data_IF_340835897759
#
_entry.id   IF_340835897759
#
_cell.length_a   1.000
_cell.length_b   1.000
_cell.length_c   1.000
_cell.angle_alpha   90.00
_cell.angle_beta   90.00
_cell.angle_gamma   90.00
#
_symmetry.space_group_name_H-M   'P 1'
#
loop_
_entity.id
_entity.type
_entity.pdbx_description
1 polymer ?
#
# COMPACT_ATOMS: atom_id res chain seq x y z
N UNK A 1 -38.30 30.26 44.93
CA UNK A 1 -38.11 31.11 43.98
C UNK A 1 -36.57 31.23 43.68
N UNK A 2 -36.91 30.47 41.91
CA UNK A 2 -34.43 30.72 41.55
C UNK A 2 -33.98 30.29 42.15
N UNK A 3 -33.76 28.91 41.42
CA UNK A 3 -32.43 27.87 41.47
C UNK A 3 -31.22 28.51 40.73
N UNK A 4 -30.39 28.43 41.36
CA UNK A 4 -28.47 28.74 41.41
C UNK A 4 -28.14 27.59 41.29
N UNK A 5 -27.65 27.05 39.58
CA UNK A 5 -26.45 25.44 39.35
C UNK A 5 -25.65 26.37 40.20
N UNK A 6 -24.68 25.63 40.51
CA UNK A 6 -22.96 25.77 40.73
C UNK A 6 -22.88 24.09 40.91
N UNK A 7 -21.97 23.88 39.22
CA UNK A 7 -21.22 23.05 38.90
C UNK A 7 -20.22 22.38 40.58
N UNK A 8 -20.72 20.87 40.78
CA UNK A 8 -19.05 20.64 41.52
C UNK A 8 -18.02 19.50 40.47
N UNK A 9 -17.45 20.14 40.29
CA UNK A 9 -16.22 19.61 39.19
C UNK A 9 -15.34 18.38 40.30
N UNK A 10 -15.64 17.30 40.54
CA UNK A 10 -15.03 16.08 40.55
C UNK A 10 -13.65 16.19 39.86
N UNK A 11 -12.62 16.18 40.61
CA UNK A 11 -11.29 16.13 40.43
C UNK A 11 -11.01 15.13 40.50
N UNK A 12 -11.51 14.14 39.35
CA UNK A 12 -10.80 12.78 39.39
C UNK A 12 -9.79 12.79 38.69
N UNK A 13 -8.51 12.34 38.84
CA UNK A 13 -7.09 11.96 38.63
C UNK A 13 -7.38 11.21 37.54
N UNK A 14 -7.28 11.67 36.40
CA UNK A 14 -7.24 10.94 34.96
C UNK A 14 -6.07 9.32 35.63
N UNK A 15 -6.32 8.17 36.09
CA UNK A 15 -5.64 7.30 36.01
C UNK A 15 -5.19 7.09 34.30
N UNK A 16 -3.56 7.07 34.38
CA UNK A 16 -3.33 6.23 32.96
C UNK A 16 -4.00 5.26 32.34
N UNK A 17 -4.33 5.92 30.83
CA UNK A 17 -5.05 4.73 30.78
C UNK A 17 -4.32 3.68 30.14
N UNK A 18 -4.72 3.05 30.21
CA UNK A 18 -3.76 1.65 29.93
C UNK A 18 -3.45 1.65 27.93
N UNK A 19 -2.26 1.99 27.83
CA UNK A 19 -1.94 1.79 26.45
C UNK A 19 -2.68 0.47 26.06
N UNK A 20 -3.29 0.38 25.20
CA UNK A 20 -4.02 -0.15 24.33
C UNK A 20 -3.17 -0.86 23.33
N UNK A 21 -2.87 -2.53 23.25
CA UNK A 21 -1.58 -2.94 23.04
C UNK A 21 -2.20 -2.60 21.58
N UNK A 22 -1.26 -1.66 20.29
CA UNK A 22 -1.40 -1.48 19.54
C UNK A 22 -1.54 -2.65 18.30
N UNK A 23 -2.18 -2.97 17.60
CA UNK A 23 -2.04 -4.67 16.90
C UNK A 23 -0.65 -4.56 15.90
N UNK A 24 0.25 -5.91 15.98
CA UNK A 24 1.15 -5.79 15.25
C UNK A 24 1.45 -5.74 13.77
N UNK A 25 1.57 -5.01 13.04
CA UNK A 25 2.13 -5.42 11.79
C UNK A 25 3.10 -5.91 11.27
N UNK A 26 4.38 -6.20 12.17
CA UNK A 26 5.15 -7.24 12.32
C UNK A 26 4.78 -8.34 13.26
N UNK A 27 4.78 -10.20 12.23
CA UNK A 27 4.69 -10.91 12.96
C UNK A 27 5.89 -11.06 13.84
N UNK A 28 5.31 -11.67 15.06
CA UNK A 28 6.24 -12.71 16.15
C UNK A 28 6.12 -13.92 15.82
N UNK A 29 7.76 -14.78 16.51
CA UNK A 29 7.62 -16.21 16.25
C UNK A 29 6.54 -17.01 17.16
N UNK A 30 5.93 -16.52 18.16
CA UNK A 30 4.75 -16.86 18.11
C UNK A 30 3.90 -16.83 17.52
N UNK A 31 3.69 -16.24 16.27
CA UNK A 31 2.96 -16.27 15.06
C UNK A 31 2.81 -17.32 14.01
N UNK A 32 4.30 -17.17 13.86
CA UNK A 32 4.67 -17.84 12.90
C UNK A 32 4.72 -19.31 13.37
N UNK A 33 4.52 -19.65 13.95
CA UNK A 33 4.52 -21.00 15.31
C UNK A 33 3.31 -21.66 15.36
N UNK A 34 2.26 -20.88 15.28
CA UNK A 34 0.24 -21.29 15.10
C UNK A 34 0.37 -22.13 14.55
N UNK A 35 -0.25 -23.24 14.86
CA UNK A 35 -0.76 -24.46 14.16
C UNK A 35 -1.65 -24.05 12.74
N UNK A 36 -2.52 -23.20 12.79
CA UNK A 36 -3.41 -22.35 12.18
C UNK A 36 -2.61 -21.03 11.59
N UNK A 37 -2.90 -20.83 9.79
CA UNK A 37 -2.99 -19.94 9.23
C UNK A 37 -3.83 -19.28 8.82
N UNK A 38 -4.53 -18.10 8.71
CA UNK A 38 -5.66 -17.83 8.61
C UNK A 38 -5.00 -16.00 7.94
N UNK A 39 -5.84 -16.01 6.54
CA UNK A 39 -5.69 -14.77 5.81
C UNK A 39 -7.32 -14.08 5.45
N UNK A 40 -7.53 -12.77 5.40
CA UNK A 40 -8.52 -12.33 4.53
C UNK A 40 -7.88 -11.42 3.98
N UNK A 41 -9.12 -11.52 2.68
CA UNK A 41 -9.54 -9.95 1.79
C UNK A 41 -11.13 -10.08 1.42
N UNK A 42 -11.37 -8.84 1.67
CA UNK A 42 -12.56 -8.49 1.50
C UNK A 42 -12.58 -7.50 0.01
N UNK A 43 -13.47 -7.25 -0.70
CA UNK A 43 -13.78 -6.20 -1.85
C UNK A 43 -15.21 -6.11 -2.17
N UNK A 44 -15.66 -5.04 -3.32
CA UNK A 44 -16.93 -4.73 -3.91
C UNK A 44 -16.81 -4.95 -5.13
N UNK A 45 -17.88 -5.28 -5.77
CA UNK A 45 -17.89 -5.45 -7.14
C UNK A 45 -18.57 -3.67 -7.82
N UNK A 46 -18.39 -3.59 -9.01
CA UNK A 46 -18.79 -2.25 -9.63
C UNK A 46 -19.96 -2.66 -9.47
N UNK A 47 -20.94 -1.34 -9.64
CA UNK A 47 -22.70 -1.63 -9.30
C UNK A 47 -22.85 -2.10 -10.97
N UNK A 48 -23.32 -3.33 -11.17
CA UNK A 48 -24.12 -3.96 -11.86
C UNK A 48 -25.54 -3.24 -11.82
N UNK A 49 -26.22 -2.43 -13.10
CA UNK A 49 -27.53 -1.60 -13.23
C UNK A 49 -28.38 -2.76 -12.37
N UNK A 50 -28.83 -1.90 -11.53
CA UNK A 50 -30.46 -2.59 -10.74
C UNK A 50 -29.73 -3.84 -9.97
N UNK A 51 -28.69 -3.88 -9.31
CA UNK A 51 -28.02 -5.11 -8.28
C UNK A 51 -27.82 -4.32 -7.09
N UNK A 52 -28.41 -4.94 -5.81
CA UNK A 52 -27.48 -4.24 -4.65
C UNK A 52 -26.09 -4.57 -4.61
N UNK A 53 -25.53 -3.69 -4.08
CA UNK A 53 -23.71 -3.51 -3.91
C UNK A 53 -23.42 -4.64 -2.75
N UNK A 54 -22.75 -5.81 -3.37
CA UNK A 54 -22.45 -7.11 -2.79
C UNK A 54 -21.22 -6.39 -2.14
N UNK A 55 -20.93 -6.91 -0.79
CA UNK A 55 -19.52 -6.91 -0.40
C UNK A 55 -18.77 -8.57 -0.55
N UNK A 56 -17.81 -9.11 -0.94
CA UNK A 56 -18.02 -10.28 -1.11
C UNK A 56 -15.92 -10.34 -0.12
N UNK A 57 -16.10 -11.69 0.49
CA UNK A 57 -14.83 -11.97 0.94
C UNK A 57 -14.21 -13.16 0.93
N UNK A 58 -13.30 -13.32 1.12
CA UNK A 58 -12.55 -14.76 1.42
C UNK A 58 -11.55 -14.88 2.48
N UNK A 59 -11.81 -15.77 2.96
CA UNK A 59 -11.04 -16.42 4.21
C UNK A 59 -10.26 -17.58 3.71
N UNK A 60 -8.80 -17.97 3.39
CA UNK A 60 -8.11 -19.31 3.50
C UNK A 60 -7.44 -19.10 4.78
N UNK A 61 -7.44 -20.97 4.83
CA UNK A 61 -7.00 -21.12 6.19
C UNK A 61 -6.02 -22.13 5.89
N UNK A 62 -4.99 -21.94 6.00
CA UNK A 62 -4.13 -23.50 6.05
C UNK A 62 -4.02 -24.07 7.94
N UNK A 63 -4.37 -25.59 6.89
CA UNK A 63 -3.83 -26.35 8.23
C UNK A 63 -2.72 -27.20 8.61
N UNK A 64 -2.55 -27.56 10.25
CA UNK A 64 -1.20 -28.12 10.10
C UNK A 64 -0.39 -28.66 9.12
N UNK A 65 -1.42 -29.62 8.52
CA UNK A 65 -1.15 -30.42 7.29
C UNK A 65 -0.92 -29.78 5.95
N UNK A 66 -0.49 -28.23 6.08
CA UNK A 66 -0.48 -27.22 4.99
C UNK A 66 -1.46 -27.46 4.11
N UNK A 67 -3.01 -28.15 4.31
CA UNK A 67 -3.94 -27.84 3.33
C UNK A 67 -4.41 -26.69 3.06
N UNK A 68 -4.59 -26.16 1.85
CA UNK A 68 -5.40 -24.81 2.08
C UNK A 68 -6.84 -25.06 1.98
N UNK A 69 -7.78 -23.96 3.05
CA UNK A 69 -8.98 -24.26 2.40
C UNK A 69 -9.70 -23.39 2.14
N UNK A 70 -10.65 -22.58 1.25
CA UNK A 70 -11.33 -21.82 1.01
C UNK A 70 -12.36 -21.13 1.71
N UNK A 71 -12.65 -19.80 1.86
CA UNK A 71 -14.20 -20.14 2.83
C UNK A 71 -14.53 -18.41 1.85
N UNK A 72 -15.37 -18.61 1.22
CA UNK A 72 -16.39 -17.24 0.47
C UNK A 72 -17.33 -17.02 1.26
N UNK A 73 -17.74 -15.66 1.50
CA UNK A 73 -18.92 -14.96 2.10
C UNK A 73 -19.10 -13.87 1.05
N UNK A 74 -20.27 -13.40 0.86
CA UNK A 74 -20.66 -12.07 0.60
C UNK A 74 -22.16 -11.69 1.21
N UNK A 75 -22.12 -10.53 1.10
CA UNK A 75 -23.16 -9.77 1.84
C UNK A 75 -23.54 -8.60 1.17
N UNK A 76 -25.50 -8.50 1.25
CA UNK A 76 -25.92 -7.15 0.39
C UNK A 76 -25.90 -5.94 1.78
N UNK A 77 -25.23 -5.82 3.00
CA UNK A 77 -24.71 -4.89 3.77
C UNK A 77 -23.82 -4.36 3.65
N UNK A 78 -23.45 -2.92 3.25
CA UNK A 78 -22.99 -2.25 3.30
C UNK A 78 -21.44 -2.10 3.81
N UNK A 79 -21.60 -2.37 5.52
CA UNK A 79 -20.96 -3.15 6.30
C UNK A 79 -20.75 -4.14 7.36
N UNK A 80 -20.46 -5.69 6.66
CA UNK A 80 -20.85 -6.69 6.86
C UNK A 80 -19.86 -7.16 7.53
N UNK A 81 -19.62 -6.49 9.01
CA UNK A 81 -18.91 -6.98 9.76
C UNK A 81 -19.37 -7.98 10.78
N UNK A 82 -20.54 -7.85 11.34
CA UNK A 82 -21.28 -9.16 11.92
C UNK A 82 -21.06 -10.50 11.14
N UNK A 83 -21.56 -10.10 10.09
CA UNK A 83 -21.47 -11.62 9.33
C UNK A 83 -19.87 -11.83 9.24
N UNK A 84 -18.62 -11.14 9.04
CA UNK A 84 -17.37 -11.64 8.67
C UNK A 84 -16.85 -12.24 9.68
N UNK A 85 -17.31 -11.89 11.02
CA UNK A 85 -16.68 -11.92 12.58
C UNK A 85 -17.62 -13.36 12.52
N UNK A 86 -18.71 -13.66 12.92
CA UNK A 86 -19.84 -15.06 12.33
C UNK A 86 -18.57 -15.71 11.97
N UNK A 87 -18.44 -15.89 10.59
CA UNK A 87 -17.62 -16.31 9.52
C UNK A 87 -16.75 -17.14 10.22
N UNK A 88 -15.60 -16.23 10.53
CA UNK A 88 -14.11 -16.20 11.39
C UNK A 88 -14.54 -17.24 12.41
N UNK A 89 -15.75 -17.37 13.24
CA UNK A 89 -16.30 -17.75 14.45
C UNK A 89 -16.65 -19.04 14.07
N UNK A 90 -17.17 -19.14 13.31
CA UNK A 90 -17.61 -20.55 12.52
C UNK A 90 -16.45 -21.67 12.16
N UNK A 91 -15.87 -21.14 11.38
CA UNK A 91 -14.69 -21.66 10.72
C UNK A 91 -13.09 -21.94 11.99
N UNK A 92 -13.23 -20.99 12.67
CA UNK A 92 -12.01 -21.24 13.89
C UNK A 92 -12.29 -21.32 15.13
N UNK A 93 -13.25 -21.22 15.50
CA UNK A 93 -13.97 -20.59 16.93
C UNK A 93 -13.74 -21.68 17.87
N UNK A 94 -13.13 -22.67 17.30
CA UNK A 94 -12.43 -23.84 18.48
C UNK A 94 -10.95 -23.89 18.37
N UNK A 95 -10.95 -22.86 18.02
CA UNK A 95 -9.40 -22.50 17.43
C UNK A 95 -8.80 -21.25 17.22
N UNK A 96 -8.93 -20.57 17.84
CA UNK A 96 -9.09 -19.24 18.26
C UNK A 96 -6.99 -18.75 18.42
N UNK A 97 -6.78 -19.41 19.92
CA UNK A 97 -5.66 -19.33 20.29
C UNK A 97 -4.37 -20.24 19.50
N UNK A 98 -4.84 -20.57 18.66
CA UNK A 98 -3.82 -21.75 17.47
C UNK A 98 -3.51 -21.48 16.21
N UNK A 99 -4.73 -20.00 15.89
CA UNK A 99 -4.94 -19.74 15.30
C UNK A 99 -3.79 -18.19 14.26
N UNK A 100 -3.50 -18.06 13.81
CA UNK A 100 -2.61 -16.91 13.41
C UNK A 100 -3.45 -16.14 12.58
N UNK A 101 -4.14 -14.93 12.06
CA UNK A 101 -4.95 -14.29 11.58
C UNK A 101 -4.47 -13.00 10.65
N UNK A 102 -3.83 -13.21 9.28
CA UNK A 102 -3.55 -12.13 9.03
C UNK A 102 -4.38 -11.01 7.96
N UNK A 103 -4.24 -9.91 8.22
CA UNK A 103 -5.45 -8.96 7.48
C UNK A 103 -4.99 -8.05 6.72
N UNK A 104 -5.64 -7.83 5.12
CA UNK A 104 -4.88 -6.77 4.32
C UNK A 104 -5.26 -5.45 5.06
N UNK A 105 -4.45 -4.56 4.87
CA UNK A 105 -3.94 -3.05 5.55
C UNK A 105 -5.58 -2.29 5.55
N UNK A 106 -5.92 -2.42 3.69
CA UNK A 106 -7.46 -1.70 4.13
C UNK A 106 -8.49 -2.16 5.45
N UNK A 107 -8.70 -3.10 6.25
CA UNK A 107 -9.53 -4.04 7.28
C UNK A 107 -8.81 -2.93 8.42
N UNK A 108 -8.41 -1.85 8.25
CA UNK A 108 -8.12 -1.05 9.83
C UNK A 108 -8.80 -1.38 11.04
N UNK A 109 -10.26 -1.64 10.82
CA UNK A 109 -11.25 -1.71 11.94
C UNK A 109 -11.24 -3.32 12.14
N UNK A 110 -11.17 -4.32 11.56
CA UNK A 110 -11.23 -5.41 11.96
C UNK A 110 -10.67 -6.10 12.73
N UNK A 111 -9.11 -5.59 12.79
CA UNK A 111 -8.67 -6.57 13.62
C UNK A 111 -8.48 -6.33 14.88
N UNK A 112 -9.69 -5.20 15.76
CA UNK A 112 -9.91 -5.28 16.46
C UNK A 112 -10.71 -6.08 17.25
N UNK A 113 -11.80 -6.27 16.46
CA UNK A 113 -12.92 -6.99 16.74
C UNK A 113 -12.19 -8.71 16.75
N UNK A 114 -11.65 -8.86 15.51
CA UNK A 114 -11.10 -10.36 15.79
C UNK A 114 -10.25 -10.83 17.15
N UNK A 115 -9.65 -9.46 17.48
CA UNK A 115 -8.99 -9.56 18.83
C UNK A 115 -9.75 -9.72 19.52
N UNK A 116 -10.66 -8.47 20.05
CA UNK A 116 -11.45 -8.85 21.12
C UNK A 116 -11.70 -10.09 21.15
N UNK A 117 -12.37 -10.96 20.12
CA UNK A 117 -13.12 -12.31 19.99
C UNK A 117 -12.17 -13.17 20.18
N UNK A 118 -11.06 -12.73 20.56
CA UNK A 118 -9.87 -13.96 20.83
C UNK A 118 -9.14 -14.48 19.87
N UNK A 119 -8.84 -13.99 18.89
CA UNK A 119 -7.84 -14.29 17.72
C UNK A 119 -6.24 -13.61 17.92
N UNK A 120 -5.73 -14.14 17.54
CA UNK A 120 -3.84 -13.91 17.38
C UNK A 120 -4.41 -13.28 15.92
N UNK A 121 -3.83 -11.87 15.58
CA UNK A 121 -4.27 -11.03 14.59
C UNK A 121 -2.81 -10.20 14.19
N UNK A 122 -2.61 -10.10 13.10
CA UNK A 122 -1.58 -9.02 12.55
C UNK A 122 -2.18 -8.05 11.20
N UNK A 123 -1.49 -6.71 11.51
CA UNK A 123 -2.18 -6.09 10.01
C UNK A 123 -0.91 -5.87 9.12
N UNK A 124 -1.69 -6.39 7.59
CA UNK A 124 -0.77 -6.54 6.58
C UNK A 124 -0.97 -8.10 6.41
N UNK A 125 -1.03 -8.08 4.72
CA UNK A 125 -0.85 -9.49 4.50
C UNK A 125 0.46 -10.01 4.76
N UNK A 126 1.31 -11.24 4.73
CA UNK A 126 2.29 -11.14 5.31
C UNK A 126 2.56 -12.42 4.63
N UNK A 127 3.99 -12.78 3.58
CA UNK A 127 4.15 -14.50 3.37
C UNK A 127 4.49 -15.17 4.60
N UNK A 128 5.16 -15.09 5.40
CA UNK A 128 5.14 -16.13 6.54
C UNK A 128 3.55 -16.35 7.24
N UNK A 129 2.74 -15.63 6.60
CA UNK A 129 1.41 -16.26 7.13
C UNK A 129 1.39 -17.05 6.00
N UNK A 130 1.23 -18.30 6.11
CA UNK A 130 1.01 -19.50 4.94
C UNK A 130 -0.03 -19.33 4.02
N UNK A 131 -1.28 -18.70 4.75
CA UNK A 131 -2.56 -18.52 3.65
C UNK A 131 -2.97 -17.42 2.98
N UNK A 132 -1.39 -16.11 3.60
CA UNK A 132 -1.55 -14.95 2.76
C UNK A 132 -1.41 -15.01 1.00
N UNK A 133 -0.58 -15.64 0.52
CA UNK A 133 -0.58 -15.99 -1.08
C UNK A 133 -1.72 -16.24 -1.45
N UNK A 134 -2.38 -17.49 -0.65
CA UNK A 134 -3.79 -18.23 -1.16
C UNK A 134 -4.81 -17.28 -1.66
N UNK A 135 -4.60 -16.78 0.18
CA UNK A 135 -5.91 -15.94 -0.27
C UNK A 135 -5.98 -14.66 -1.27
N UNK A 136 -4.47 -14.36 -1.78
CA UNK A 136 -4.19 -13.56 -2.72
C UNK A 136 -4.76 -13.85 -3.95
N UNK A 137 -3.97 -15.03 -4.50
CA UNK A 137 -4.32 -15.09 -5.67
C UNK A 137 -5.68 -15.67 -6.34
N UNK A 138 -6.67 -16.42 -5.04
CA UNK A 138 -8.03 -16.84 -5.26
C UNK A 138 -8.94 -15.68 -5.25
N UNK A 139 -8.87 -14.23 -4.56
CA UNK A 139 -9.22 -13.01 -4.02
C UNK A 139 -9.14 -12.37 -5.87
N UNK A 140 -7.89 -12.49 -6.53
CA UNK A 140 -7.72 -12.00 -7.51
C UNK A 140 -8.65 -12.65 -8.73
N UNK A 141 -8.17 -14.42 -8.67
CA UNK A 141 -9.17 -15.04 -9.56
C UNK A 141 -10.85 -14.63 -9.39
N UNK A 142 -11.32 -14.46 -8.30
CA UNK A 142 -12.65 -14.15 -8.41
C UNK A 142 -13.16 -12.60 -8.02
N UNK A 143 -12.72 -11.85 -8.20
CA UNK A 143 -12.86 -10.49 -9.42
C UNK A 143 -12.85 -10.61 -10.43
N UNK A 144 -11.79 -11.26 -11.15
CA UNK A 144 -11.47 -11.01 -12.35
C UNK A 144 -12.83 -12.31 -13.16
N UNK A 145 -13.21 -12.93 -12.49
CA UNK A 145 -14.65 -13.86 -13.07
C UNK A 145 -15.87 -13.00 -12.88
N UNK A 146 -16.11 -12.49 -11.65
CA UNK A 146 -16.87 -11.64 -11.37
C UNK A 146 -17.10 -10.10 -12.17
N UNK A 147 -16.08 -9.83 -12.46
CA UNK A 147 -15.91 -8.40 -13.89
C UNK A 147 -16.21 -9.17 -15.12
N UNK A 148 -15.69 -10.31 -15.21
CA UNK A 148 -16.41 -10.59 -16.97
C UNK A 148 -17.38 -11.19 -16.98
N UNK A 149 -18.22 -11.55 -16.18
CA UNK A 149 -19.82 -11.89 -15.73
C UNK A 149 -20.22 -10.67 -15.96
N UNK A 150 -20.14 -9.30 -14.91
CA UNK A 150 -20.95 -8.39 -15.21
C UNK A 150 -20.88 -7.84 -16.73
N UNK A 151 -19.46 -8.07 -17.33
CA UNK A 151 -19.18 -7.22 -18.98
C UNK A 151 -20.09 -8.00 -19.39
N UNK A 152 -20.39 -9.43 -19.68
CA UNK A 152 -21.07 -10.21 -20.36
C UNK A 152 -22.56 -9.79 -19.93
N UNK A 153 -23.28 -9.59 -18.90
CA UNK A 153 -24.28 -8.70 -18.69
C UNK A 153 -24.83 -7.80 -18.97
N UNK A 154 -24.25 -7.19 -20.08
CA UNK A 154 -24.69 -5.98 -20.55
C UNK A 154 -24.57 -4.78 -19.58
N UNK A 155 -24.06 -5.08 -18.10
CA UNK A 155 -24.94 -3.82 -17.56
C UNK A 155 -23.67 -2.78 -16.70
N UNK A 156 -22.84 -2.58 -18.06
CA UNK A 156 -21.61 -1.56 -17.77
C UNK A 156 -22.37 -0.34 -18.97
N UNK A 157 -23.35 0.63 -18.07
CA UNK A 157 -23.66 2.06 -18.75
C UNK A 157 -22.77 2.62 -18.86
N UNK A 158 -22.62 2.93 -20.84
CA UNK A 158 -21.80 4.18 -21.47
C UNK A 158 -22.64 5.57 -21.48
N UNK A 159 -22.27 6.75 -20.44
CA UNK A 159 -22.47 7.85 -20.94
C UNK A 159 -21.54 8.96 -20.35
N UNK A 160 -21.34 10.25 -20.63
CA UNK A 160 -20.16 10.67 -20.67
C UNK A 160 -19.73 12.07 -19.04
N UNK A 161 -18.40 12.50 -19.34
CA UNK A 161 -18.51 13.61 -18.50
C UNK A 161 -18.75 14.89 -18.82
N UNK A 162 -19.02 15.24 -17.97
CA UNK A 162 -18.60 16.63 -17.11
C UNK A 162 -18.30 16.39 -15.41
N UNK A 163 -17.65 17.50 -15.01
CA UNK A 163 -16.97 17.50 -13.99
C UNK A 163 -17.52 18.34 -13.30
N UNK A 164 -18.67 18.26 -11.55
CA UNK A 164 -18.11 19.15 -10.97
C UNK A 164 -17.75 18.68 -9.98
N UNK A 165 -17.03 19.64 -8.66
CA UNK A 165 -16.35 19.62 -7.84
C UNK A 165 -16.25 18.52 -6.71
N UNK A 166 -15.46 18.07 -6.09
CA UNK A 166 -14.81 17.27 -4.77
C UNK A 166 -16.12 16.59 -4.39
N UNK A 167 -15.99 15.33 -4.76
CA UNK A 167 -17.27 13.98 -4.34
C UNK A 167 -17.43 13.33 -5.11
N UNK A 168 -16.91 12.28 -5.68
CA UNK A 168 -16.60 10.92 -6.42
C UNK A 168 -15.68 10.32 -7.06
N UNK A 169 -15.51 9.55 -6.35
CA UNK A 169 -14.21 8.29 -6.76
C UNK A 169 -14.67 7.78 -8.34
N UNK A 170 -13.11 8.57 -9.24
CA UNK A 170 -13.25 7.53 -10.77
C UNK A 170 -13.82 6.46 -10.75
N UNK A 171 -14.39 5.59 -11.67
CA UNK A 171 -14.97 4.71 -11.94
C UNK A 171 -13.63 3.98 -13.25
N UNK A 172 -12.62 2.85 -12.60
CA UNK A 172 -11.92 2.67 -13.14
C UNK A 172 -11.78 1.67 -14.21
N UNK A 173 -11.25 2.89 -15.37
CA UNK A 173 -10.74 1.96 -16.63
C UNK A 173 -10.56 0.46 -16.50
N UNK A 174 -10.81 -0.45 -16.70
CA UNK A 174 -10.19 -1.94 -16.27
C UNK A 174 -9.04 -2.32 -17.78
N UNK A 175 -8.65 -1.47 -18.57
CA UNK A 175 -7.86 -1.97 -19.75
C UNK A 175 -6.66 -2.31 -19.04
N UNK A 176 -6.35 -3.42 -19.24
CA UNK A 176 -4.79 -4.02 -18.85
C UNK A 176 -3.50 -3.42 -19.98
N UNK A 177 -2.28 -3.35 -18.95
CA UNK A 177 -1.70 -2.58 -19.40
C UNK A 177 -1.16 -2.31 -20.42
N UNK A 178 -0.95 -1.59 -21.22
CA UNK A 178 -0.83 -1.11 -22.74
C UNK A 178 0.60 -0.50 -22.79
N UNK A 179 1.36 -0.24 -22.37
CA UNK A 179 2.37 0.94 -22.21
C UNK A 179 3.46 0.62 -20.62
N UNK A 180 4.82 0.86 -20.92
CA UNK A 180 5.04 0.58 -19.65
C UNK A 180 6.34 1.72 -20.00
N UNK A 181 6.12 2.90 -19.39
CA UNK A 181 6.46 4.35 -19.47
C UNK A 181 8.32 3.77 -18.64
N UNK A 182 8.81 4.53 -19.15
CA UNK A 182 10.39 4.88 -18.40
C UNK A 182 11.04 5.88 -18.82
N UNK A 183 11.27 6.80 -17.71
CA UNK A 183 11.77 7.61 -18.01
C UNK A 183 13.08 7.82 -16.94
N UNK A 184 14.36 8.32 -17.24
CA UNK A 184 15.19 8.57 -16.23
C UNK A 184 15.68 10.01 -17.05
N UNK A 185 16.38 10.72 -16.33
CA UNK A 185 16.64 12.25 -16.81
C UNK A 185 17.55 12.79 -15.32
N UNK A 186 18.88 12.76 -15.40
CA UNK A 186 19.67 13.32 -14.44
C UNK A 186 20.14 14.23 -15.39
N UNK A 187 21.00 15.27 -14.12
CA UNK A 187 21.66 16.60 -14.42
C UNK A 187 22.50 16.09 -14.29
N UNK A 188 23.20 16.86 -15.34
CA UNK A 188 25.52 16.62 -16.06
C UNK A 188 25.43 16.51 -14.65
N UNK A 189 25.09 17.34 -13.63
CA UNK A 189 26.15 17.54 -12.27
C UNK A 189 25.49 17.13 -10.88
N UNK A 190 26.11 16.28 -10.70
CA UNK A 190 25.37 16.17 -8.99
C UNK A 190 25.79 17.51 -7.93
N UNK A 191 25.27 17.68 -7.09
CA UNK A 191 25.70 18.84 -6.24
C UNK A 191 25.80 17.75 -4.93
N UNK A 192 26.90 18.23 -3.80
CA UNK A 192 27.64 17.66 -2.98
C UNK A 192 26.77 17.06 -2.12
N UNK A 193 25.21 17.96 -1.86
CA UNK A 193 24.35 17.17 -1.04
C UNK A 193 22.65 16.92 -2.01
N UNK A 194 22.10 16.46 -1.86
CA UNK A 194 20.89 16.33 -2.52
C UNK A 194 19.88 15.80 -1.51
N UNK A 195 18.72 16.14 -1.77
CA UNK A 195 17.32 15.80 -0.99
C UNK A 195 16.52 15.10 -2.43
N UNK A 196 16.01 13.67 -1.58
CA UNK A 196 14.89 13.34 -2.73
C UNK A 196 13.90 13.03 -2.03
N UNK A 197 13.10 12.74 -2.98
CA UNK A 197 11.82 11.80 -3.31
C UNK A 197 11.63 10.85 -3.76
N UNK A 198 11.04 9.79 -2.91
CA UNK A 198 10.32 8.33 -3.67
C UNK A 198 8.71 7.98 -3.13
N UNK A 199 8.03 7.41 -4.19
CA UNK A 199 6.72 7.25 -4.04
C UNK A 199 6.43 6.17 -5.02
N UNK A 200 5.09 5.65 -4.88
CA UNK A 200 4.45 4.60 -6.05
C UNK A 200 3.48 4.65 -5.77
N UNK A 201 2.55 3.76 -6.80
CA UNK A 201 1.75 4.11 -7.13
C UNK A 201 0.79 2.73 -7.88
N UNK A 202 -0.04 2.09 -7.41
CA UNK A 202 -0.68 0.98 -8.01
C UNK A 202 -2.77 1.18 -7.95
N UNK A 203 -3.31 0.59 -9.00
CA UNK A 203 -4.41 0.17 -8.67
C UNK A 203 -5.15 -0.79 -8.76
N UNK A 204 -6.43 -1.41 -8.56
CA UNK A 204 -6.93 -2.63 -8.63
C UNK A 204 -6.21 -3.65 -9.77
N UNK A 205 -5.97 -2.93 -11.38
CA UNK A 205 -5.74 -3.39 -12.77
C UNK A 205 -4.57 -4.06 -12.50
N UNK A 206 -3.65 -3.52 -11.57
CA UNK A 206 -2.26 -3.73 -12.12
C UNK A 206 -0.96 -3.06 -12.41
N UNK A 207 -1.95 -2.09 -13.04
CA UNK A 207 -1.32 -0.92 -13.48
C UNK A 207 -0.84 0.09 -11.76
N UNK A 208 1.00 -0.07 -12.16
CA UNK A 208 1.47 0.61 -11.43
C UNK A 208 2.51 1.30 -11.54
N UNK A 209 3.34 2.11 -10.87
CA UNK A 209 4.70 3.11 -11.34
C UNK A 209 5.28 3.39 -9.90
N UNK A 210 6.21 3.29 -10.44
CA UNK A 210 7.67 3.76 -9.15
C UNK A 210 8.30 4.90 -9.35
N UNK A 211 8.77 5.95 -8.61
CA UNK A 211 8.93 7.27 -8.96
C UNK A 211 10.34 7.52 -8.06
N UNK A 212 10.88 8.77 -8.80
CA UNK A 212 12.06 9.28 -7.75
C UNK A 212 11.94 10.67 -8.39
N UNK A 213 12.12 11.71 -7.49
CA UNK A 213 12.06 13.23 -7.33
C UNK A 213 13.37 13.80 -6.74
N UNK A 214 13.72 14.50 -7.47
CA UNK A 214 15.27 15.49 -6.44
C UNK A 214 14.67 16.54 -6.30
N UNK A 215 15.17 17.57 -5.64
CA UNK A 215 15.01 18.86 -5.68
C UNK A 215 15.50 19.63 -5.97
N UNK A 216 16.48 19.42 -6.97
CA UNK A 216 16.88 19.60 -8.45
C UNK A 216 16.05 19.62 -9.59
N UNK A 217 15.13 18.61 -9.41
CA UNK A 217 14.18 18.24 -10.46
C UNK A 217 14.30 17.06 -11.79
N UNK A 218 15.63 16.35 -11.01
CA UNK A 218 16.21 14.77 -11.61
C UNK A 218 15.17 14.18 -11.22
N UNK A 219 14.38 13.20 -12.52
CA UNK A 219 13.17 12.39 -12.27
C UNK A 219 13.53 11.27 -12.64
N UNK A 220 13.18 10.15 -12.10
CA UNK A 220 13.06 9.20 -12.63
C UNK A 220 11.41 8.34 -12.19
N UNK A 221 11.08 7.41 -13.26
CA UNK A 221 9.87 6.75 -13.33
C UNK A 221 9.96 5.61 -13.92
N UNK A 222 9.25 4.34 -13.31
CA UNK A 222 9.38 3.21 -14.05
C UNK A 222 7.65 3.06 -13.77
N UNK A 223 6.98 2.84 -15.24
CA UNK A 223 5.94 2.70 -15.01
C UNK A 223 5.78 0.90 -15.54
N UNK A 224 4.57 0.07 -14.79
CA UNK A 224 4.21 -1.11 -14.91
C UNK A 224 3.09 -2.05 -14.85
N UNK A 225 3.17 -3.00 -14.93
CA UNK A 225 1.90 -4.26 -14.50
C UNK A 225 3.16 -4.61 -13.12
N UNK A 226 2.29 -4.59 -11.75
CA UNK A 226 2.51 -5.16 -10.59
C UNK A 226 1.50 -5.63 -10.01
N UNK A 227 1.55 -6.62 -9.46
CA UNK A 227 0.65 -6.81 -8.72
C UNK A 227 1.29 -7.13 -7.21
N UNK A 228 2.30 -6.56 -7.10
CA UNK A 228 2.78 -6.57 -5.54
C UNK A 228 2.19 -5.71 -3.96
N UNK A 229 2.49 -5.43 -3.47
CA UNK A 229 2.38 -4.73 -2.49
C UNK A 229 2.11 -3.45 -2.67
N UNK A 230 1.49 -2.31 -1.91
CA UNK A 230 1.84 -0.94 -2.33
C UNK A 230 3.62 -0.51 -1.52
N UNK A 231 3.31 -1.12 -0.58
CA UNK A 231 4.88 -0.92 0.55
C UNK A 231 5.54 -1.63 -0.65
N UNK A 232 5.57 -3.08 -1.49
CA UNK A 232 6.42 -3.62 -1.71
C UNK A 232 7.29 -2.93 -3.08
N UNK A 233 5.70 -2.22 -3.79
CA UNK A 233 6.27 -0.40 -4.61
C UNK A 233 6.89 0.01 -3.98
N UNK A 234 6.53 1.30 -3.07
CA UNK A 234 7.25 2.37 -2.11
C UNK A 234 8.98 1.56 -1.78
N UNK A 235 8.84 0.76 -1.63
CA UNK A 235 10.01 -0.30 -1.15
C UNK A 235 10.87 -0.13 -2.37
N UNK A 236 10.28 -0.69 -3.60
CA UNK A 236 11.08 -0.44 -5.19
C UNK A 236 11.97 1.18 -5.41
N UNK A 237 10.71 2.16 -5.12
CA UNK A 237 10.95 3.05 -5.22
C UNK A 237 12.61 3.65 -4.67
N UNK A 238 12.46 3.36 -3.30
CA UNK A 238 13.52 3.60 -2.05
C UNK A 238 14.77 3.12 -2.87
N UNK A 239 14.81 1.93 -3.51
CA UNK A 239 15.66 0.80 -4.39
C UNK A 239 16.06 1.96 -5.30
N UNK A 240 15.58 2.40 -6.26
CA UNK A 240 15.78 3.32 -7.91
C UNK A 240 16.56 4.43 -7.02
N UNK A 241 16.17 5.28 -5.89
CA UNK A 241 16.75 6.47 -5.01
C UNK A 241 18.26 5.70 -4.62
N UNK A 242 18.30 4.91 -4.48
CA UNK A 242 19.90 4.56 -3.87
C UNK A 242 21.17 3.59 -5.46
N UNK A 243 19.93 3.52 -5.84
CA UNK A 243 20.31 3.35 -7.63
C UNK A 243 20.96 4.78 -8.50
N UNK A 244 20.20 5.58 -8.15
CA UNK A 244 20.75 7.07 -8.53
C UNK A 244 21.58 7.09 -7.78
N UNK A 245 21.57 7.26 -6.34
CA UNK A 245 22.68 7.92 -6.01
C UNK A 245 24.36 7.22 -5.90
N UNK A 246 24.26 5.72 -6.55
CA UNK A 246 25.40 5.10 -6.91
C UNK A 246 25.73 5.47 -8.20
N UNK A 247 25.11 5.98 -8.96
CA UNK A 247 24.89 6.73 -9.98
C UNK A 247 25.94 8.03 -10.64
N UNK A 248 25.19 8.97 -9.76
CA UNK A 248 25.46 10.38 -9.17
C UNK A 248 26.21 10.54 -8.50
N UNK A 249 26.67 10.02 -6.90
CA UNK A 249 27.89 9.86 -6.34
C UNK A 249 27.87 11.18 -5.43
N UNK A 250 26.72 12.10 -5.08
CA UNK A 250 26.59 13.14 -3.92
C UNK A 250 27.45 12.68 -2.98
N UNK A 251 28.05 13.94 -2.21
CA UNK A 251 28.87 13.17 -1.43
C UNK A 251 27.82 12.99 0.22
N UNK A 252 26.60 13.65 0.01
CA UNK A 252 25.46 13.42 1.14
C UNK A 252 23.99 13.52 0.33
N UNK A 253 23.12 12.64 0.80
CA UNK A 253 22.29 12.56 0.85
C UNK A 253 20.97 12.38 1.53
N UNK A 254 19.37 12.87 1.48
CA UNK A 254 18.45 12.84 2.11
C UNK A 254 17.30 12.02 1.24
N UNK A 255 16.75 11.05 1.69
CA UNK A 255 15.96 10.35 1.15
C UNK A 255 14.15 10.34 1.83
N UNK A 256 13.12 10.92 1.57
CA UNK A 256 12.07 11.51 1.82
C UNK A 256 11.26 10.45 1.45
N UNK A 257 10.34 9.29 2.59
CA UNK A 257 9.44 8.99 2.10
C UNK A 257 7.96 8.91 2.98
N UNK A 258 7.07 8.85 2.61
CA UNK A 258 5.86 8.94 3.47
C UNK A 258 5.38 7.76 4.15
N UNK A 259 6.25 6.55 3.27
CA UNK A 259 5.72 5.04 3.55
C UNK A 259 6.55 4.80 5.41
N UNK A 260 5.82 4.94 6.31
CA UNK A 260 6.51 4.20 7.65
C UNK A 260 6.63 2.69 7.73
N UNK A 261 6.74 1.98 6.74
CA UNK A 261 7.38 0.27 6.53
C UNK A 261 8.18 0.55 5.35
N UNK A 262 8.22 1.22 4.55
CA UNK A 262 9.70 1.41 3.83
C UNK A 262 10.57 2.50 4.64
N UNK A 263 10.42 3.18 5.77
CA UNK A 263 11.50 3.64 6.37
C UNK A 263 11.74 2.97 7.39
N UNK A 264 11.37 2.30 7.81
CA UNK A 264 11.72 1.38 9.26
C UNK A 264 12.70 0.23 8.45
N UNK A 265 12.12 -0.27 7.56
CA UNK A 265 13.03 -1.39 6.54
C UNK A 265 14.42 -0.76 6.36
N UNK A 266 14.24 0.36 5.93
CA UNK A 266 15.69 1.19 5.49
C UNK A 266 16.56 1.50 6.23
N UNK A 267 15.92 1.93 7.68
CA UNK A 267 16.93 2.27 8.63
C UNK A 267 17.11 0.83 9.57
N UNK A 268 16.71 -0.42 9.42
CA UNK A 268 16.75 -1.14 9.80
C UNK A 268 18.20 -1.87 9.16
N UNK A 269 18.04 -2.09 7.93
CA UNK A 269 19.08 -2.51 7.17
C UNK A 269 19.93 -1.64 6.91
N UNK A 270 19.88 -0.56 6.55
CA UNK A 270 21.03 0.58 6.61
C UNK A 270 22.03 0.28 8.22
N UNK A 271 21.41 0.46 9.24
CA UNK A 271 22.56 0.52 10.60
C UNK A 271 22.67 -1.25 10.70
N UNK A 272 21.92 -2.20 10.63
CA UNK A 272 21.84 -3.45 10.96
C UNK A 272 22.09 -4.43 10.02
N UNK A 273 22.50 -4.57 8.94
CA UNK A 273 22.61 -4.77 7.88
C UNK A 273 21.27 -5.94 7.66
N UNK A 274 20.56 -6.08 8.22
CA UNK A 274 19.22 -7.39 8.46
C UNK A 274 18.39 -6.68 8.85
N UNK A 275 17.26 -7.44 8.63
CA UNK A 275 15.88 -7.39 8.86
C UNK A 275 14.88 -8.39 8.99
N UNK A 276 14.46 -8.96 10.20
CA UNK A 276 13.58 -10.23 10.17
C UNK A 276 12.84 -10.42 9.32
N UNK A 277 13.10 -11.76 8.90
CA UNK A 277 11.89 -12.30 7.72
C UNK A 277 10.32 -11.67 7.72
N UNK A 278 9.61 -11.11 6.28
CA UNK A 278 8.34 -10.18 6.06
C UNK A 278 8.16 -9.19 7.23
N UNK A 279 9.18 -8.50 7.57
CA UNK A 279 9.19 -7.55 8.34
C UNK A 279 8.45 -6.28 7.34
N UNK A 280 7.39 -5.51 7.44
CA UNK A 280 6.58 -4.79 7.42
C UNK A 280 5.96 -5.16 5.91
N UNK A 281 5.71 -6.52 5.69
CA UNK A 281 5.64 -7.20 4.70
C UNK A 281 6.20 -6.84 3.42
N UNK A 282 7.77 -6.67 3.14
CA UNK A 282 8.74 -6.52 2.30
C UNK A 282 9.50 -7.81 2.20
N UNK A 283 9.09 -8.17 1.16
CA UNK A 283 10.19 -9.47 0.66
C UNK A 283 11.50 -9.80 0.65
N UNK A 284 11.90 -10.82 0.65
CA UNK A 284 13.44 -10.68 1.16
C UNK A 284 14.59 -10.62 -0.19
N UNK A 285 14.00 -10.67 -1.34
CA UNK A 285 14.60 -10.49 -2.68
C UNK A 285 14.46 -9.00 -2.80
N UNK A 286 13.45 -8.23 -2.16
CA UNK A 286 13.87 -6.76 -2.34
C UNK A 286 14.72 -5.97 -1.38
N UNK A 287 14.72 -6.85 0.13
CA UNK A 287 15.98 -6.32 0.65
C UNK A 287 17.28 -6.69 0.29
N UNK A 288 17.40 -7.77 -0.39
CA UNK A 288 18.92 -7.87 -0.86
C UNK A 288 18.84 -7.24 -1.92
N UNK A 289 18.30 -6.52 -2.73
CA UNK A 289 17.97 -5.53 -3.66
C UNK A 289 18.55 -4.26 -2.97
N UNK A 290 17.76 -3.86 -2.07
CA UNK A 290 18.21 -3.08 -1.13
C UNK A 290 19.35 -2.63 -0.79
N UNK A 291 19.90 -3.93 0.02
CA UNK A 291 21.24 -4.45 0.28
C UNK A 291 22.25 -3.94 -0.62
N UNK A 292 22.43 -4.74 -1.69
CA UNK A 292 22.85 -4.43 -2.98
C UNK A 292 23.29 -2.74 -3.30
N UNK A 293 21.85 -2.28 -3.59
CA UNK A 293 22.37 -0.88 -4.20
C UNK A 293 23.24 -0.13 -3.16
N UNK A 294 22.38 -0.29 -1.89
CA UNK A 294 22.94 0.36 -0.58
C UNK A 294 24.56 0.29 -0.27
N UNK A 295 25.03 -0.91 -0.96
CA UNK A 295 26.44 -0.92 -0.55
C UNK A 295 27.40 -0.42 -1.70
N UNK A 296 26.52 -0.08 -2.85
CA UNK A 296 27.27 0.70 -4.16
C UNK A 296 27.17 2.16 -4.05
N UNK A 297 26.59 2.84 -2.93
CA UNK A 297 26.32 3.89 -2.86
C UNK A 297 27.69 4.77 -2.01
N UNK A 298 28.13 5.57 -2.58
CA UNK A 298 29.48 6.22 -1.42
C UNK A 298 29.00 7.08 -0.74
N UNK A 299 27.45 7.65 -1.04
CA UNK A 299 27.29 8.63 -0.11
C UNK A 299 27.09 8.66 1.02
N UNK A 300 26.68 9.68 1.84
CA UNK A 300 26.19 9.82 2.81
C UNK A 300 24.55 10.01 3.12
N UNK A 301 24.32 8.97 3.59
CA UNK A 301 22.47 8.94 2.67
C UNK A 301 21.73 8.75 4.69
N UNK A 302 20.81 9.71 4.39
CA UNK A 302 20.26 9.78 5.47
C UNK A 302 18.49 9.23 4.91
N UNK A 303 17.69 9.00 5.83
CA UNK A 303 16.12 8.64 5.55
C UNK A 303 15.19 9.58 6.46
N UNK A 304 14.01 9.92 5.91
CA UNK A 304 13.47 10.62 6.72
C UNK A 304 11.88 10.58 6.29
N UNK A 305 11.30 10.17 7.38
CA UNK A 305 9.40 9.59 7.70
C UNK A 305 9.04 11.20 7.42
N UNK A 306 8.31 11.70 6.18
CA UNK A 306 7.72 12.94 6.16
C UNK A 306 6.13 12.32 5.94
N UNK A 307 4.95 13.04 6.62
CA UNK A 307 3.73 13.12 6.79
C UNK A 307 3.01 13.07 4.84
N UNK A 308 2.25 12.32 4.15
CA UNK A 308 1.63 12.19 3.08
C UNK A 308 0.86 13.33 2.95
N UNK A 309 0.52 13.94 1.78
CA UNK A 309 -0.25 15.27 1.63
C UNK A 309 -0.24 16.27 2.70
N UNK A 310 0.77 16.06 3.54
CA UNK A 310 1.05 17.66 4.37
C UNK A 310 1.51 18.62 3.67
N UNK A 311 1.74 19.11 2.43
CA UNK A 311 2.21 20.18 1.54
C UNK A 311 3.82 20.15 1.35
N UNK A 312 4.39 18.89 1.34
CA UNK A 312 5.64 18.98 1.30
C UNK A 312 5.83 19.03 0.17
N UNK A 313 6.46 20.02 -0.83
CA UNK A 313 6.55 20.22 -1.96
C UNK A 313 7.23 18.72 -3.16
N UNK A 314 8.18 18.31 -2.37
CA UNK A 314 9.28 17.38 -2.75
C UNK A 314 8.55 15.71 -2.82
N UNK A 315 7.97 15.77 -2.27
CA UNK A 315 6.94 14.29 -1.31
C UNK A 315 5.88 14.67 -2.81
N UNK A 316 5.11 15.65 -2.70
CA UNK A 316 4.00 15.91 -3.33
C UNK A 316 4.37 15.84 -5.10
N UNK A 317 5.50 16.03 -5.34
CA UNK A 317 6.41 15.88 -6.44
C UNK A 317 6.38 14.38 -6.90
N UNK A 318 7.00 13.76 -6.01
CA UNK A 318 7.12 12.26 -6.32
C UNK A 318 5.69 11.19 -6.21
N UNK A 319 4.72 11.78 -5.45
CA UNK A 319 3.72 11.21 -5.85
C UNK A 319 2.94 11.47 -7.17
N UNK A 320 2.91 12.75 -7.12
CA UNK A 320 2.32 12.71 -8.82
C UNK A 320 2.91 12.58 -10.08
N UNK A 321 4.34 12.02 -9.95
CA UNK A 321 4.71 11.31 -11.08
C UNK A 321 4.59 9.91 -10.53
N UNK A 322 4.66 9.54 -9.71
CA UNK A 322 3.81 7.61 -9.62
C UNK A 322 2.75 7.88 -10.37
N UNK A 323 1.52 8.85 -9.32
CA UNK A 323 0.41 8.68 -10.23
C UNK A 323 0.46 9.05 -11.86
N UNK A 324 1.04 9.98 -12.42
CA UNK A 324 1.18 10.30 -14.10
C UNK A 324 1.33 8.70 -14.62
N UNK A 325 2.62 8.26 -14.13
CA UNK A 325 3.22 6.57 -14.54
C UNK A 325 2.55 5.47 -14.49
N UNK A 326 1.78 5.39 -13.65
CA UNK A 326 0.42 4.90 -13.49
C UNK A 326 -0.40 5.01 -14.32
N UNK A 327 -0.70 6.12 -14.63
CA UNK A 327 -1.94 6.62 -15.10
C UNK A 327 -1.95 6.58 -16.89
N UNK A 328 -0.38 6.39 -16.97
CA UNK A 328 -0.05 6.58 -18.60
C UNK A 328 0.21 4.45 -18.90
N UNK A 329 0.09 3.85 -17.99
CA UNK A 329 1.02 2.27 -18.28
C UNK A 329 -1.12 1.61 -18.37
N UNK A 330 -2.12 2.40 -18.67
CA UNK A 330 -3.06 1.49 -18.59
C UNK A 330 -3.83 2.28 -20.37
N UNK A 331 -2.99 2.71 -20.80
CA UNK A 331 -3.43 3.70 -22.54
C UNK A 331 -2.45 3.25 -23.11
N UNK A 332 -2.60 3.32 -24.78
CA UNK A 332 -1.46 3.10 -25.81
C UNK A 332 -0.38 3.96 -25.59
N UNK A 333 0.90 4.18 -25.95
CA UNK A 333 2.04 5.48 -25.97
C UNK A 333 1.62 5.95 -26.76
N UNK A 334 0.87 6.02 -28.33
CA UNK A 334 0.54 6.97 -28.86
C UNK A 334 -0.45 8.11 -28.45
N UNK A 335 -0.73 7.66 -27.54
CA UNK A 335 -1.85 8.32 -27.44
C UNK A 335 -2.09 9.06 -25.91
N UNK A 336 -0.67 8.77 -25.15
CA UNK A 336 -0.33 9.50 -23.65
C UNK A 336 1.22 9.87 -23.55
N UNK A 337 2.04 9.70 -24.24
CA UNK A 337 3.75 9.86 -24.00
C UNK A 337 3.73 11.53 -23.85
N UNK A 338 3.03 11.77 -25.20
CA UNK A 338 3.26 13.17 -25.27
C UNK A 338 2.96 14.22 -23.58
N UNK A 339 1.62 13.50 -23.11
CA UNK A 339 0.79 14.19 -22.44
C UNK A 339 1.81 13.50 -21.12
N UNK A 340 2.14 12.18 -20.89
CA UNK A 340 3.17 12.04 -19.75
C UNK A 340 4.42 12.88 -20.08
N UNK A 341 5.36 13.16 -20.92
CA UNK A 341 5.92 14.04 -20.78
C UNK A 341 5.93 15.06 -20.49
N UNK A 342 5.12 15.81 -21.56
CA UNK A 342 4.48 17.46 -20.47
C UNK A 342 4.09 17.13 -19.28
N UNK A 343 3.65 16.27 -18.40
CA UNK A 343 3.32 16.50 -16.86
C UNK A 343 4.19 16.40 -16.46
N UNK A 344 5.24 15.25 -17.21
CA UNK A 344 6.88 15.26 -16.45
C UNK A 344 7.49 16.51 -16.15
N UNK A 345 7.39 17.05 -17.48
CA UNK A 345 8.12 18.58 -17.46
C UNK A 345 7.95 19.53 -16.51
N UNK A 346 6.57 19.61 -16.41
CA UNK A 346 5.93 20.62 -15.61
C UNK A 346 6.14 20.35 -14.12
N UNK A 347 6.56 19.19 -13.71
CA UNK A 347 6.62 18.87 -12.17
C UNK A 347 8.06 18.88 -11.77
N UNK A 348 9.13 18.48 -12.88
CA UNK A 348 10.31 18.87 -12.68
C UNK A 348 10.40 20.39 -12.76
N UNK A 349 9.84 21.77 -13.50
CA UNK A 349 10.09 22.60 -13.25
C UNK A 349 9.94 23.54 -12.50
N UNK A 350 9.27 22.43 -11.35
CA UNK A 350 8.88 23.13 -9.79
C UNK A 350 9.82 23.31 -9.26
N UNK A 351 11.29 22.47 -9.39
CA UNK A 351 12.34 22.54 -8.64
C UNK A 351 13.77 23.00 -9.61
N UNK A 352 13.73 23.07 -10.73
CA UNK A 352 14.64 23.75 -11.45
C UNK A 352 15.26 25.29 -11.29
N UNK A 353 13.59 25.63 -10.90
CA UNK A 353 13.44 27.50 -10.52
C UNK A 353 14.46 27.79 -9.98
N UNK A 354 15.12 26.95 -8.90
CA UNK A 354 15.66 27.89 -7.52
C UNK A 354 17.03 28.66 -8.18
N UNK A 355 17.85 28.47 -9.13
CA UNK A 355 19.04 29.35 -9.30
C UNK A 355 18.99 30.46 -10.78
N UNK A 356 18.93 31.45 -10.43
CA UNK A 356 18.88 32.67 -11.01
C UNK A 356 20.11 33.58 -10.45
#
# INVERSE_FOLDING_TARGET
>A
MAEFVQSQLSTARLEPRPRSSSIPCVPTSTHAASAFHAAFIAWTTPQIAGSAEFIYWIIAIRNERQEPTMHRGQSSSPRPMAEIIEHFERLLGQRKSETWVALGKRHWYLPKYLQAAGFTVTRGLNDLNQASGVVHREAEIAKRVQTRAAIQAGSALAVPMAIPARGHRPRHDLSPQQWQPEYWDLADHAPSSIALAVDASTDPTGASAVALLSEHGDAVLYGGESFDTISMLEFAALIVALEYLATTSPASATIHTDSADVYRVAQALALEGRCETGYCGISEDSKHRFLQAWNSTESQVAFELVKGHSGEKLNEGADQLAWAGRAASKRPREQVEAALMSRIAEIRQAFTGGCR
#
